data_IF_416582505133
#
_entry.id   IF_416582505133
#
_cell.length_a   1.000
_cell.length_b   1.000
_cell.length_c   1.000
_cell.angle_alpha   90.00
_cell.angle_beta   90.00
_cell.angle_gamma   90.00
#
_symmetry.space_group_name_H-M   'P 1'
#
loop_
_entity.id
_entity.type
_entity.pdbx_description
1 polymer ?
#
# COMPACT_ATOMS: atom_id res chain seq x y z
N UNK A 1 -14.43 -5.30 5.03
CA UNK A 1 -14.50 -3.99 4.84
C UNK A 1 -14.31 -3.06 4.05
N UNK A 2 -15.10 -2.15 3.62
CA UNK A 2 -14.68 -1.41 2.18
C UNK A 2 -14.61 -0.01 2.48
N UNK A 3 -13.54 0.20 1.77
CA UNK A 3 -12.32 1.44 2.04
C UNK A 3 -13.17 2.77 1.10
N UNK A 4 -13.44 3.53 1.35
CA UNK A 4 -13.68 5.04 0.82
C UNK A 4 -12.26 6.24 1.28
N UNK A 5 -11.94 6.30 -0.40
CA UNK A 5 -10.52 7.53 -0.46
C UNK A 5 -10.86 8.68 -0.84
N UNK A 6 -10.97 9.80 -0.26
CA UNK A 6 -11.78 11.08 -0.95
C UNK A 6 -10.25 11.81 -0.92
N UNK A 7 -10.24 12.79 -1.88
CA UNK A 7 -9.51 14.16 -1.90
C UNK A 7 -9.90 15.06 -2.12
N UNK A 8 -10.28 16.10 -0.87
CA UNK A 8 -11.38 17.05 -1.17
C UNK A 8 -10.86 18.03 -1.45
N UNK A 9 -9.76 18.24 -2.11
CA UNK A 9 -8.80 19.55 -2.90
C UNK A 9 -7.66 19.17 -3.13
N UNK A 10 -7.35 19.63 -4.33
CA UNK A 10 -5.81 19.46 -5.30
C UNK A 10 -5.02 20.32 -4.62
N UNK A 11 -5.66 21.27 -3.36
CA UNK A 11 -4.29 22.79 -2.74
C UNK A 11 -3.41 21.71 -2.01
N UNK A 12 -2.15 22.08 -2.14
CA UNK A 12 -1.23 21.54 -1.09
C UNK A 12 -0.01 22.40 -0.66
N UNK A 13 0.14 22.77 0.15
CA UNK A 13 1.58 23.24 1.00
C UNK A 13 3.11 22.78 0.95
N UNK A 14 3.28 21.50 -0.36
CA UNK A 14 4.10 20.86 -0.74
C UNK A 14 4.16 20.71 -2.14
N UNK A 15 5.08 20.13 -3.13
CA UNK A 15 4.94 20.67 -4.32
C UNK A 15 6.06 19.37 -4.95
N UNK A 16 6.10 18.16 -4.04
CA UNK A 16 6.78 16.99 -4.42
C UNK A 16 7.09 16.93 -5.80
N UNK A 17 8.62 16.27 -5.86
CA UNK A 17 9.20 15.95 -7.85
C UNK A 17 8.22 14.92 -7.80
N UNK A 18 7.50 14.02 -6.48
CA UNK A 18 7.16 12.54 -6.99
C UNK A 18 5.56 12.23 -6.35
N UNK A 19 5.00 13.73 -6.67
CA UNK A 19 3.46 14.37 -6.20
C UNK A 19 2.49 13.22 -7.61
N UNK A 20 2.33 11.96 -7.23
CA UNK A 20 1.09 11.16 -7.92
C UNK A 20 -0.15 12.14 -8.44
N UNK A 21 -0.64 12.68 -7.95
CA UNK A 21 -2.31 13.46 -8.11
C UNK A 21 -1.51 14.75 -9.34
N UNK A 22 0.21 15.65 -8.74
CA UNK A 22 0.13 15.84 -9.95
C UNK A 22 -0.56 17.51 -9.90
N UNK A 23 -0.82 18.43 -10.82
CA UNK A 23 -1.22 19.64 -10.93
C UNK A 23 -2.40 19.66 -11.26
N UNK A 24 -3.43 20.72 -10.65
CA UNK A 24 -4.74 20.14 -11.37
C UNK A 24 -5.24 20.54 -12.89
N UNK A 25 -5.87 19.55 -12.96
CA UNK A 25 -6.66 19.59 -14.42
C UNK A 25 -7.52 21.10 -14.98
N UNK A 26 -7.06 21.27 -15.72
CA UNK A 26 -7.58 22.30 -16.11
C UNK A 26 -9.51 22.64 -15.91
N UNK A 27 -10.14 23.52 -15.06
CA UNK A 27 -11.51 23.61 -14.63
C UNK A 27 -11.87 22.27 -13.54
N UNK A 28 -11.14 22.28 -12.87
CA UNK A 28 -11.33 21.16 -11.84
C UNK A 28 -11.82 22.08 -10.83
N UNK A 29 -12.18 21.62 -9.90
CA UNK A 29 -13.09 22.14 -8.78
C UNK A 29 -11.77 22.10 -7.37
N UNK A 30 -11.00 22.96 -6.93
CA UNK A 30 -10.02 23.08 -6.22
C UNK A 30 -10.39 22.73 -4.93
N UNK A 31 -11.45 23.11 -4.40
CA UNK A 31 -11.74 22.54 -3.26
C UNK A 31 -13.03 22.33 -3.36
N UNK A 32 -13.69 20.91 -2.40
CA UNK A 32 -14.75 20.66 -2.03
C UNK A 32 -15.19 21.50 -1.04
N UNK A 33 -16.74 22.19 -0.76
CA UNK A 33 -17.36 22.92 0.35
C UNK A 33 -17.77 21.28 1.23
N UNK A 34 -18.03 22.11 2.60
CA UNK A 34 -17.76 21.46 3.52
C UNK A 34 -19.59 20.19 3.27
N UNK A 35 -20.55 21.07 2.89
CA UNK A 35 -21.42 20.52 2.46
C UNK A 35 -21.42 19.39 1.57
N UNK A 36 -20.66 19.32 0.15
CA UNK A 36 -20.65 18.36 -0.79
C UNK A 36 -19.35 17.22 -0.16
N UNK A 37 -18.61 17.64 0.30
CA UNK A 37 -17.79 16.59 1.14
C UNK A 37 -18.17 14.89 1.92
N UNK A 38 -19.26 16.05 3.16
CA UNK A 38 -20.20 15.35 3.66
C UNK A 38 -21.34 14.94 3.36
N UNK A 39 -22.43 15.12 2.30
CA UNK A 39 -23.07 14.54 1.44
C UNK A 39 -22.31 13.17 0.92
N UNK A 40 -21.56 13.17 0.19
CA UNK A 40 -20.37 12.41 -0.39
C UNK A 40 -19.85 11.34 0.78
N UNK A 41 -19.62 11.84 1.52
CA UNK A 41 -19.79 10.94 3.02
C UNK A 41 -19.98 9.91 3.59
N UNK A 42 -21.90 10.72 3.28
CA UNK A 42 -22.66 9.88 4.37
C UNK A 42 -23.33 8.69 3.04
N UNK A 43 -23.30 9.37 1.95
CA UNK A 43 -23.50 8.35 0.69
C UNK A 43 -22.95 7.02 0.66
N UNK A 44 -21.30 7.33 0.28
CA UNK A 44 -20.98 6.37 0.76
C UNK A 44 -21.19 5.32 1.64
N UNK A 45 -21.45 5.63 3.02
CA UNK A 45 -21.57 4.80 4.28
C UNK A 45 -22.93 4.26 4.01
N UNK A 46 -23.90 4.74 3.45
CA UNK A 46 -25.03 3.90 2.88
C UNK A 46 -24.64 3.04 2.06
N UNK A 47 -24.01 2.90 1.30
CA UNK A 47 -23.45 2.43 0.46
C UNK A 47 -22.51 0.84 1.31
N UNK A 48 -22.16 0.99 2.46
CA UNK A 48 -21.53 0.21 3.35
C UNK A 48 -20.17 0.57 3.57
N UNK A 49 -19.29 1.44 2.92
CA UNK A 49 -17.86 2.18 3.10
C UNK A 49 -18.10 1.65 4.77
N UNK A 50 -16.96 1.02 5.51
CA UNK A 50 -16.55 0.90 6.70
C UNK A 50 -15.02 1.91 7.35
N UNK A 51 -14.58 1.83 6.26
CA UNK A 51 -13.59 3.11 6.43
C UNK A 51 -13.55 4.26 5.05
N UNK A 52 -13.37 5.03 6.04
CA UNK A 52 -13.32 6.56 5.44
C UNK A 52 -11.94 7.18 4.81
N UNK A 53 -11.03 7.12 4.20
CA UNK A 53 -9.35 7.74 4.05
C UNK A 53 -9.67 9.25 3.26
N UNK A 54 -9.46 10.18 4.09
CA UNK A 54 -8.86 11.78 3.56
C UNK A 54 -7.63 11.79 2.57
N UNK A 55 -7.33 12.16 1.59
CA UNK A 55 -6.40 11.69 0.69
C UNK A 55 -5.57 13.21 -0.29
N UNK A 56 -4.85 13.08 -1.05
CA UNK A 56 -4.72 13.88 -1.90
C UNK A 56 -4.53 16.08 -1.56
N UNK A 57 -3.86 16.62 -2.31
CA UNK A 57 -3.48 18.15 -1.79
C UNK A 57 -2.84 17.96 -0.36
N UNK A 58 -3.63 18.50 0.44
CA UNK A 58 -3.48 18.51 2.21
C UNK A 58 -4.40 18.45 2.91
N UNK A 59 -5.54 17.48 3.27
CA UNK A 59 -6.30 17.21 3.99
C UNK A 59 -6.62 18.45 5.10
N UNK A 60 -5.33 18.63 5.86
CA UNK A 60 -5.46 19.42 7.06
C UNK A 60 -5.38 20.98 7.32
N UNK A 61 -5.40 21.13 5.27
CA UNK A 61 -5.72 22.60 5.24
C UNK A 61 -6.88 22.69 5.17
N UNK A 62 -7.91 22.33 5.29
CA UNK A 62 -9.47 22.18 5.34
C UNK A 62 -9.81 22.71 7.01
N UNK A 63 -10.52 23.69 7.30
CA UNK A 63 -10.76 24.12 8.86
C UNK A 63 -11.80 23.09 8.76
N UNK A 64 -12.74 22.39 8.13
CA UNK A 64 -14.06 21.53 8.72
C UNK A 64 -12.69 20.21 8.39
N UNK A 65 -12.15 19.82 8.59
CA UNK A 65 -11.49 18.40 8.84
C UNK A 65 -11.95 17.97 9.70
N UNK A 66 -12.08 18.50 11.01
CA UNK A 66 -12.34 17.58 12.03
C UNK A 66 -13.87 17.54 12.19
N UNK A 67 -14.70 18.51 11.73
CA UNK A 67 -16.11 18.36 12.02
C UNK A 67 -16.53 17.31 10.84
N UNK A 68 -16.04 17.14 9.94
CA UNK A 68 -16.09 16.21 8.81
C UNK A 68 -15.97 14.82 9.20
N UNK A 69 -14.50 14.52 9.78
CA UNK A 69 -14.42 13.75 10.45
C UNK A 69 -15.19 12.64 11.66
N UNK A 70 -15.59 13.97 12.71
CA UNK A 70 -16.38 13.66 13.71
C UNK A 70 -18.00 12.68 13.28
N UNK A 71 -18.38 14.21 12.20
CA UNK A 71 -19.57 13.23 11.08
C UNK A 71 -19.53 12.09 10.93
N UNK A 72 -18.29 12.06 10.11
CA UNK A 72 -17.98 10.56 9.53
C UNK A 72 -18.41 9.26 10.84
N UNK A 73 -17.65 10.11 11.60
CA UNK A 73 -17.46 8.37 13.19
C UNK A 73 -18.95 8.24 13.45
N UNK A 74 -19.63 9.50 13.66
CA UNK A 74 -21.18 9.29 14.13
C UNK A 74 -22.16 8.43 13.08
N UNK A 75 -21.47 9.03 11.95
CA UNK A 75 -22.57 8.25 11.14
C UNK A 75 -22.24 6.10 10.61
N UNK A 76 -21.00 5.91 11.78
CA UNK A 76 -20.83 4.62 11.98
C UNK A 76 -19.90 4.55 11.33
N UNK A 77 -18.47 4.88 10.27
CA UNK A 77 -17.44 4.72 9.68
C UNK A 77 -16.70 3.87 11.04
N UNK A 78 -16.17 2.89 10.76
CA UNK A 78 -15.07 1.90 11.82
C UNK A 78 -14.39 2.37 12.35
N UNK A 79 -13.53 3.22 10.80
CA UNK A 79 -12.56 4.19 11.04
C UNK A 79 -12.05 5.18 9.99
N UNK A 80 -11.55 6.38 10.38
CA UNK A 80 -11.15 7.64 9.69
C UNK A 80 -9.14 7.35 9.44
N UNK A 81 -9.20 7.53 8.59
CA UNK A 81 -7.55 7.97 7.73
C UNK A 81 -7.35 9.17 7.77
N UNK A 82 -6.21 9.81 7.82
CA UNK A 82 -5.62 11.12 7.29
C UNK A 82 -4.08 10.65 6.68
N UNK A 83 -4.71 10.79 5.75
CA UNK A 83 -3.04 11.01 4.75
C UNK A 83 -2.45 12.24 4.96
N UNK A 84 -1.62 12.67 4.96
CA UNK A 84 -0.81 14.57 5.22
C UNK A 84 0.34 14.52 5.38
N UNK A 85 1.28 15.49 4.81
CA UNK A 85 2.28 16.02 4.54
C UNK A 85 2.69 16.85 6.78
N UNK A 86 1.62 16.65 7.15
CA UNK A 86 1.86 16.82 8.83
C UNK A 86 2.12 18.29 9.02
N UNK A 87 2.42 19.44 7.76
CA UNK A 87 3.04 20.58 7.87
C UNK A 87 2.19 21.77 8.43
N UNK A 88 0.81 21.39 8.27
CA UNK A 88 -0.10 22.39 9.13
C UNK A 88 -0.14 21.94 10.36
N UNK A 89 -0.08 20.47 10.64
CA UNK A 89 -0.05 19.83 12.59
C UNK A 89 0.85 20.54 13.19
N UNK A 90 1.64 21.25 12.74
CA UNK A 90 2.94 22.02 13.52
C UNK A 90 2.23 23.13 14.37
N UNK A 91 1.14 23.55 13.68
CA UNK A 91 -0.23 24.21 14.91
C UNK A 91 -1.04 22.57 15.33
N UNK A 92 -0.74 23.21 16.89
CA UNK A 92 -1.46 21.83 17.42
C UNK A 92 -3.04 22.28 17.47
N UNK A 93 -3.86 23.29 17.11
CA UNK A 93 -4.99 23.83 17.09
C UNK A 93 -5.84 22.37 16.43
N UNK A 94 -5.68 22.24 15.59
CA UNK A 94 -6.11 21.22 14.40
C UNK A 94 -6.04 19.40 15.21
N UNK A 95 -5.11 19.24 15.48
CA UNK A 95 -4.75 18.36 16.47
C UNK A 95 -5.70 17.89 17.55
N UNK A 96 -5.78 19.32 18.31
CA UNK A 96 -6.79 19.01 19.45
C UNK A 96 -8.12 19.07 19.19
N UNK A 97 -8.83 20.01 18.04
CA UNK A 97 -9.86 19.41 17.33
C UNK A 97 -10.05 18.14 17.10
N UNK A 98 -9.14 17.77 16.15
CA UNK A 98 -9.38 15.96 15.55
C UNK A 98 -9.34 15.08 16.98
N UNK A 99 -8.95 15.35 18.45
CA UNK A 99 -9.04 14.94 19.17
C UNK A 99 -10.52 14.61 19.99
N UNK A 100 -10.99 16.49 20.18
CA UNK A 100 -12.31 16.31 20.41
C UNK A 100 -13.40 16.04 19.40
N UNK A 101 -13.42 15.96 18.15
CA UNK A 101 -14.51 15.82 17.22
C UNK A 101 -14.95 13.94 17.09
N UNK A 102 -14.97 13.28 17.97
CA UNK A 102 -15.52 12.23 18.77
C UNK A 102 -15.07 11.46 20.06
N UNK A 103 -15.88 11.15 20.89
CA UNK A 103 -15.06 10.37 21.88
C UNK A 103 -14.36 9.20 21.99
N UNK A 104 -14.09 8.49 21.26
CA UNK A 104 -13.32 7.74 20.55
C UNK A 104 -12.23 8.00 19.30
N UNK A 105 -11.92 9.09 18.99
CA UNK A 105 -11.03 9.69 18.08
C UNK A 105 -9.93 9.18 17.80
N UNK A 106 -9.14 9.11 19.48
CA UNK A 106 -7.64 8.48 19.21
C UNK A 106 -7.70 7.20 18.93
N UNK A 107 -8.60 6.15 18.87
CA UNK A 107 -8.59 4.87 18.51
C UNK A 107 -9.42 4.53 17.02
N UNK A 108 -10.23 5.49 16.91
CA UNK A 108 -10.72 5.49 15.51
C UNK A 108 -10.01 6.00 14.23
N UNK A 109 -9.40 7.65 14.65
CA UNK A 109 -8.60 7.98 13.67
C UNK A 109 -7.13 8.01 13.19
N UNK A 110 -6.59 7.26 12.76
CA UNK A 110 -5.25 7.01 12.04
C UNK A 110 -4.49 7.93 10.75
N UNK A 111 -3.56 8.24 11.00
CA UNK A 111 -2.58 8.67 10.41
C UNK A 111 -1.44 7.94 9.31
N UNK A 112 -1.93 8.57 8.54
CA UNK A 112 -0.42 8.17 7.48
C UNK A 112 0.40 9.19 7.45
N UNK A 113 1.34 9.78 8.02
CA UNK A 113 2.50 11.11 7.52
C UNK A 113 3.13 10.82 6.87
N UNK A 114 3.37 11.69 5.52
CA UNK A 114 4.67 11.68 4.74
C UNK A 114 5.55 12.41 5.09
N UNK A 115 6.82 11.29 5.24
CA UNK A 115 8.11 11.83 5.85
C UNK A 115 9.01 10.80 4.35
N UNK A 116 10.28 12.31 3.70
CA UNK A 116 10.30 10.84 2.48
C UNK A 116 12.33 11.02 2.84
N UNK A 117 12.62 11.72 3.56
CA UNK A 117 13.90 11.99 4.43
C UNK A 117 14.15 12.34 5.58
N UNK A 118 15.34 11.87 6.09
CA UNK A 118 16.16 12.19 7.66
C UNK A 118 16.68 13.31 7.32
N UNK A 119 17.08 13.96 6.44
CA UNK A 119 17.71 15.55 6.12
C UNK A 119 17.17 16.14 5.99
N UNK A 120 16.82 17.33 6.31
CA UNK A 120 16.02 18.47 6.21
C UNK A 120 16.79 19.01 4.34
N UNK A 121 17.82 18.63 4.64
CA UNK A 121 18.41 19.43 2.98
C UNK A 121 17.08 18.57 1.85
N UNK A 122 17.58 17.27 2.02
CA UNK A 122 16.76 16.11 1.44
C UNK A 122 15.22 16.46 0.96
N UNK A 123 14.71 16.14 2.45
CA UNK A 123 13.25 16.69 2.63
C UNK A 123 12.68 17.87 1.88
N UNK A 124 13.09 18.81 2.27
CA UNK A 124 13.01 20.38 1.28
C UNK A 124 13.04 20.21 0.01
N UNK A 125 14.18 19.95 -0.48
CA UNK A 125 14.41 18.88 -2.25
C UNK A 125 13.27 18.46 -2.85
N UNK A 126 13.28 17.60 -2.15
CA UNK A 126 12.40 16.45 -2.88
C UNK A 126 10.86 16.81 -2.73
N UNK A 127 10.36 17.57 -1.49
CA UNK A 127 8.81 18.14 -1.52
C UNK A 127 8.90 19.75 -2.37
N UNK A 128 10.06 20.14 -2.85
CA UNK A 128 10.34 22.05 -3.01
C UNK A 128 9.71 22.68 -2.30
N UNK A 129 9.78 22.38 -0.85
CA UNK A 129 9.25 23.57 0.04
C UNK A 129 9.93 23.91 0.97
N UNK A 130 10.90 24.81 1.07
CA UNK A 130 11.19 25.42 2.24
C UNK A 130 10.76 25.25 3.54
N UNK A 131 11.20 25.38 4.66
CA UNK A 131 10.98 25.14 6.18
C UNK A 131 9.71 24.30 6.42
N UNK A 132 9.53 23.49 5.43
CA UNK A 132 8.36 22.67 6.01
C UNK A 132 9.06 21.65 6.61
N UNK A 133 9.96 21.03 6.76
CA UNK A 133 10.75 19.70 7.07
C UNK A 133 10.61 19.58 8.66
N UNK A 134 11.32 20.86 9.37
CA UNK A 134 11.11 20.88 10.75
C UNK A 134 9.38 21.26 11.65
N UNK A 135 8.38 21.61 10.49
CA UNK A 135 7.43 21.66 11.17
C UNK A 135 6.42 20.43 10.77
N UNK A 136 6.79 19.38 9.58
CA UNK A 136 6.38 18.19 10.14
C UNK A 136 6.80 17.36 10.91
N UNK A 137 8.15 17.36 11.32
CA UNK A 137 8.55 16.70 12.51
C UNK A 137 7.55 17.43 14.20
N UNK A 138 7.53 18.52 14.09
CA UNK A 138 6.58 19.04 14.77
C UNK A 138 5.36 18.58 15.11
N UNK A 139 4.64 18.52 13.86
CA UNK A 139 3.09 17.73 13.51
C UNK A 139 3.27 16.72 13.99
N UNK A 140 4.38 15.64 13.40
CA UNK A 140 4.33 13.94 14.08
C UNK A 140 4.69 14.27 15.57
N UNK A 141 5.19 15.21 16.13
CA UNK A 141 4.79 15.44 17.62
C UNK A 141 3.87 15.25 18.31
N UNK A 142 2.94 16.14 17.77
CA UNK A 142 1.49 16.58 18.02
C UNK A 142 0.74 15.45 17.96
N UNK A 143 1.14 14.89 17.06
CA UNK A 143 -0.57 13.73 16.78
C UNK A 143 0.36 12.84 17.75
N UNK A 144 1.76 12.22 18.26
CA UNK A 144 2.22 11.31 18.88
C UNK A 144 2.05 11.45 20.41
N UNK A 145 2.04 13.07 20.88
CA UNK A 145 1.48 13.91 21.86
C UNK A 145 0.20 13.79 22.90
N UNK A 146 -1.08 13.65 21.21
CA UNK A 146 -2.43 13.07 20.96
C UNK A 146 -3.05 12.14 21.37
N UNK A 147 -1.48 11.12 20.86
CA UNK A 147 -1.86 9.49 21.58
C UNK A 147 -2.31 9.01 20.21
N UNK A 148 -2.51 9.39 19.01
CA UNK A 148 -3.18 9.40 17.55
C UNK A 148 -2.03 8.20 17.15
N UNK A 149 -2.70 6.93 16.13
CA UNK A 149 -2.22 6.10 15.60
C UNK A 149 -1.67 6.56 14.20
N UNK A 150 0.39 6.70 14.74
CA UNK A 150 0.74 7.83 13.35
C UNK A 150 1.73 6.08 13.04
N UNK A 151 1.15 6.03 11.40
CA UNK A 151 2.26 5.63 9.97
C UNK A 151 2.94 5.97 9.46
N UNK A 152 4.30 6.30 9.29
CA UNK A 152 5.01 7.06 8.10
C UNK A 152 4.59 6.26 6.58
N UNK A 153 4.67 7.44 5.69
CA UNK A 153 5.02 6.97 4.38
C UNK A 153 6.09 7.32 3.83
N UNK A 154 6.47 6.85 3.16
CA UNK A 154 8.28 7.00 2.77
C UNK A 154 7.98 6.28 1.10
N UNK A 155 8.66 7.67 0.62
CA UNK A 155 8.83 7.54 -0.95
C UNK A 155 10.03 6.67 -1.58
N UNK A 156 10.98 5.84 -1.93
CA UNK A 156 11.84 5.59 -2.27
C UNK A 156 12.07 6.06 -3.60
N UNK A 157 13.34 7.18 -3.25
CA UNK A 157 13.93 7.97 -4.60
C UNK A 157 15.02 7.56 -4.69
N UNK A 158 15.75 8.31 -5.93
CA UNK A 158 17.66 8.16 -5.99
C UNK A 158 18.04 9.10 -5.38
N UNK A 159 17.26 10.20 -4.81
CA UNK A 159 18.42 10.68 -3.61
C UNK A 159 18.18 9.91 -2.58
N UNK A 160 17.43 9.17 -2.13
CA UNK A 160 17.44 8.17 -1.04
C UNK A 160 17.65 7.00 -0.25
N UNK A 161 17.04 6.26 -1.56
CA UNK A 161 17.33 5.05 -1.45
C UNK A 161 18.45 4.39 -0.35
N UNK A 162 19.22 4.87 -0.40
CA UNK A 162 21.09 4.60 -0.13
C UNK A 162 21.13 5.21 1.53
N UNK A 163 20.34 5.87 1.84
CA UNK A 163 19.92 6.48 2.95
C UNK A 163 18.95 5.69 3.77
N UNK A 164 18.19 4.80 3.39
CA UNK A 164 17.14 4.41 4.01
C UNK A 164 17.74 3.87 5.70
N UNK A 165 19.06 3.08 5.54
CA UNK A 165 18.94 2.64 7.00
C UNK A 165 19.30 3.65 7.87
N UNK A 166 19.64 4.76 7.31
CA UNK A 166 19.60 5.93 8.14
C UNK A 166 18.42 6.74 8.37
N UNK A 167 17.86 6.72 7.84
CA UNK A 167 16.29 6.97 7.68
C UNK A 167 15.57 6.08 8.93
N UNK A 168 15.38 4.86 8.58
CA UNK A 168 15.15 3.91 9.63
C UNK A 168 15.83 3.96 11.26
N UNK A 169 16.97 4.71 10.85
CA UNK A 169 17.84 4.96 12.47
C UNK A 169 17.05 6.23 13.13
N UNK A 170 16.87 7.21 12.35
CA UNK A 170 15.95 8.58 12.64
C UNK A 170 14.96 8.37 13.35
N UNK A 171 14.22 7.32 12.66
CA UNK A 171 12.79 7.25 12.69
C UNK A 171 12.45 6.57 14.27
N UNK A 172 13.23 5.57 14.44
CA UNK A 172 13.35 4.75 15.84
C UNK A 172 13.92 6.01 16.94
N UNK A 173 15.24 6.55 16.45
CA UNK A 173 15.80 7.57 17.59
C UNK A 173 14.56 8.54 18.06
N UNK A 174 13.97 9.62 17.06
CA UNK A 174 13.07 10.45 17.26
C UNK A 174 11.66 10.27 17.60
N UNK A 175 11.14 9.80 17.03
CA UNK A 175 9.38 8.93 16.11
C UNK A 175 9.51 7.64 17.80
N UNK A 176 9.68 7.60 19.07
CA UNK A 176 9.16 6.45 19.39
C UNK A 176 7.48 5.54 19.29
N UNK A 177 7.26 6.66 19.42
CA UNK A 177 5.30 6.12 19.25
C UNK A 177 4.95 6.06 17.43
N UNK A 178 5.64 5.84 16.62
CA UNK A 178 4.92 5.63 15.18
C UNK A 178 4.84 4.04 15.15
N UNK A 179 3.98 3.31 14.90
CA UNK A 179 3.40 1.88 15.21
C UNK A 179 4.25 0.89 14.05
N UNK A 180 4.19 2.14 12.30
CA UNK A 180 4.80 1.61 11.45
C UNK A 180 5.27 2.21 10.45
N UNK A 181 5.64 2.06 9.63
CA UNK A 181 6.00 2.56 8.19
C UNK A 181 5.81 1.57 6.66
N UNK A 182 4.95 2.37 5.94
CA UNK A 182 4.85 2.18 4.94
C UNK A 182 5.61 2.87 3.60
N UNK A 183 6.80 1.68 3.09
CA UNK A 183 7.40 2.38 1.77
C UNK A 183 6.33 2.08 0.21
N UNK A 184 7.00 2.89 -0.58
CA UNK A 184 6.78 3.11 -1.75
C UNK A 184 7.34 3.28 -2.95
N UNK A 185 7.70 2.59 -4.10
CA UNK A 185 8.66 2.85 -5.31
C UNK A 185 7.16 3.99 -5.84
N UNK A 186 7.74 4.98 -6.53
CA UNK A 186 7.65 5.77 -7.09
C UNK A 186 6.64 5.79 -7.82
N UNK A 187 5.24 6.41 -7.98
CA UNK A 187 4.21 5.82 -8.54
C UNK A 187 4.46 6.44 -10.64
N UNK A 188 4.17 5.92 -11.37
CA UNK A 188 5.37 6.52 -12.67
C UNK A 188 3.85 7.71 -13.69
N UNK A 189 3.73 8.65 -13.04
CA UNK A 189 2.50 9.45 -13.30
C UNK A 189 3.33 10.16 -14.52
N UNK A 190 2.19 10.32 -15.71
CA UNK A 190 2.49 11.21 -17.07
C UNK A 190 3.22 12.48 -17.34
N UNK A 191 3.12 12.92 -15.77
CA UNK A 191 3.44 14.47 -15.42
C UNK A 191 5.03 14.38 -15.07
N UNK A 192 5.30 12.80 -14.65
CA UNK A 192 7.17 12.96 -14.48
C UNK A 192 7.80 12.58 -15.55
N UNK A 193 7.57 12.48 -16.99
CA UNK A 193 8.07 12.10 -18.04
C UNK A 193 9.47 13.32 -18.10
N UNK A 194 9.16 14.32 -18.01
CA UNK A 194 10.29 15.10 -17.96
C UNK A 194 11.64 15.35 -17.08
N UNK A 195 10.92 14.42 -15.78
CA UNK A 195 11.64 13.94 -14.59
C UNK A 195 12.11 12.81 -13.74
N UNK A 196 12.47 12.13 -14.89
CA UNK A 196 13.24 10.73 -14.43
C UNK A 196 13.69 10.76 -13.47
N UNK A 197 14.51 11.56 -13.53
CA UNK A 197 15.99 11.33 -12.55
C UNK A 197 15.81 11.25 -11.02
N UNK A 198 14.66 11.21 -10.65
CA UNK A 198 14.23 10.74 -9.13
C UNK A 198 13.92 9.68 -8.88
N UNK A 199 13.60 8.38 -9.87
CA UNK A 199 13.48 7.17 -10.04
C UNK A 199 14.45 6.26 -9.90
N UNK A 200 14.95 5.63 -8.77
CA UNK A 200 16.49 4.66 -8.74
C UNK A 200 16.01 3.66 -9.36
N UNK A 201 17.23 3.01 -10.01
CA UNK A 201 17.23 1.83 -10.55
C UNK A 201 16.77 0.95 -9.42
N UNK A 202 15.96 -0.23 -9.47
CA UNK A 202 15.35 -0.54 -8.75
C UNK A 202 16.09 -1.77 -7.83
N UNK A 203 16.63 -2.56 -8.76
CA UNK A 203 17.88 -3.70 -8.09
C UNK A 203 18.37 -3.15 -7.26
N UNK A 204 19.27 -1.22 -8.01
CA UNK A 204 20.18 -0.91 -6.61
C UNK A 204 19.16 -0.80 -5.33
N UNK A 205 18.46 -0.93 -4.57
CA UNK A 205 17.20 -0.52 -3.56
C UNK A 205 17.48 -1.56 -2.69
N UNK A 206 17.35 -2.67 -3.20
CA UNK A 206 17.76 -3.90 -2.39
C UNK A 206 18.87 -3.86 -1.09
N UNK A 207 20.06 -4.01 -1.32
CA UNK A 207 20.82 -3.95 -0.23
C UNK A 207 20.35 -2.75 1.08
N UNK A 208 20.46 -1.38 0.27
CA UNK A 208 20.10 -0.48 1.03
C UNK A 208 18.44 -0.42 2.02
N UNK A 209 17.59 -1.20 0.90
CA UNK A 209 16.13 -1.53 1.65
C UNK A 209 16.19 -2.73 2.99
N UNK A 210 16.70 -3.49 2.59
CA UNK A 210 16.96 -4.81 3.42
C UNK A 210 17.65 -4.31 4.51
N UNK A 211 18.64 -3.94 4.89
CA UNK A 211 19.36 -2.98 6.02
C UNK A 211 18.25 -2.25 6.85
N UNK A 212 17.33 -1.54 6.10
CA UNK A 212 16.78 -0.50 6.57
C UNK A 212 14.96 -1.52 7.64
N UNK A 213 14.79 -2.66 6.44
CA UNK A 213 13.80 -3.03 7.17
C UNK A 213 13.97 -3.97 8.29
N UNK A 214 15.33 -4.91 8.03
CA UNK A 214 15.85 -5.52 9.15
C UNK A 214 15.97 -4.55 10.65
N UNK A 215 16.56 -3.30 10.47
CA UNK A 215 16.44 -2.85 11.55
C UNK A 215 14.98 -2.30 12.29
N UNK A 216 14.16 -2.00 11.09
CA UNK A 216 12.84 -1.76 11.97
C UNK A 216 11.95 -2.89 12.26
N UNK A 217 12.10 -4.13 12.18
CA UNK A 217 11.40 -5.55 12.48
C UNK A 217 11.95 -5.76 13.62
N UNK A 218 13.49 -5.90 13.84
CA UNK A 218 14.16 -5.76 15.48
C UNK A 218 13.58 -4.83 16.17
N UNK A 219 13.10 -3.98 16.11
CA UNK A 219 12.71 -3.02 16.98
C UNK A 219 10.81 -3.28 16.77
N UNK A 220 10.61 -3.66 16.31
CA UNK A 220 9.11 -4.05 16.31
C UNK A 220 7.98 -3.38 15.76
N UNK A 221 8.98 -2.45 14.85
CA UNK A 221 7.82 -1.51 14.25
C UNK A 221 7.78 -2.43 12.61
N UNK A 222 6.13 -2.08 12.21
CA UNK A 222 4.98 -3.00 11.37
C UNK A 222 5.87 -1.75 9.68
N UNK A 223 6.53 -2.91 9.13
CA UNK A 223 6.79 -2.89 8.10
C UNK A 223 5.80 -2.86 6.95
N UNK A 224 5.42 -2.01 6.22
CA UNK A 224 4.66 -2.22 4.98
C UNK A 224 5.16 -1.69 3.41
N UNK A 225 4.19 -2.43 2.60
CA UNK A 225 4.91 -1.66 1.35
C UNK A 225 3.43 -1.28 0.87
N UNK A 226 3.65 0.05 -0.20
CA UNK A 226 2.09 1.04 -0.79
C UNK A 226 1.80 -0.12 -2.19
N UNK A 227 0.81 -0.13 -2.85
CA UNK A 227 0.00 -0.86 -3.67
C UNK A 227 0.39 0.15 -4.76
N UNK A 228 0.40 1.25 -4.50
CA UNK A 228 1.42 2.69 -5.49
C UNK A 228 2.44 2.70 -5.57
N UNK A 229 2.78 1.82 -6.98
CA UNK A 229 3.75 2.18 -7.81
C UNK A 229 4.46 0.46 -7.34
N UNK A 230 3.23 -0.19 -7.47
CA UNK A 230 3.84 -1.69 -7.04
C UNK A 230 4.86 -2.22 -8.60
N UNK A 231 6.03 -2.92 -8.21
CA UNK A 231 7.06 -3.35 -8.64
C UNK A 231 6.39 -5.32 -9.22
N UNK A 232 7.42 -5.90 -9.76
CA UNK A 232 7.36 -6.94 -10.33
C UNK A 232 8.34 -7.64 -9.26
N UNK A 233 7.99 -8.86 -8.88
CA UNK A 233 8.07 -9.86 -7.48
C UNK A 233 9.50 -10.37 -7.69
N UNK A 234 10.19 -10.13 -8.74
CA UNK A 234 11.43 -10.40 -8.85
C UNK A 234 12.51 -9.58 -9.02
N UNK A 235 11.94 -7.91 -8.72
CA UNK A 235 13.07 -7.23 -8.68
C UNK A 235 12.87 -6.39 -6.85
N UNK A 236 12.64 -7.39 -5.88
CA UNK A 236 12.17 -7.55 -4.45
C UNK A 236 13.09 -7.94 -3.52
N UNK A 237 13.89 -8.92 -4.13
CA UNK A 237 14.62 -9.37 -3.61
C UNK A 237 14.87 -10.16 -2.50
N UNK A 238 13.54 -11.04 -1.66
CA UNK A 238 13.31 -11.79 -1.03
C UNK A 238 12.26 -11.13 -0.29
N UNK A 239 11.83 -9.72 -0.15
CA UNK A 239 10.91 -9.31 0.01
C UNK A 239 9.52 -8.97 -0.35
N UNK A 240 9.30 -10.45 -1.72
CA UNK A 240 8.25 -10.07 -2.07
C UNK A 240 6.68 -10.22 -1.63
N UNK A 241 6.61 -10.83 -0.01
CA UNK A 241 5.66 -11.06 0.62
C UNK A 241 5.22 -9.46 1.01
N UNK A 242 5.96 -8.54 0.53
CA UNK A 242 5.91 -6.88 1.53
C UNK A 242 4.65 -6.86 0.03
N UNK A 243 4.74 -6.88 -0.87
CA UNK A 243 4.36 -7.11 -2.37
C UNK A 243 3.16 -7.37 -2.23
N UNK A 244 2.86 -8.98 -1.88
CA UNK A 244 2.03 -9.37 -1.75
C UNK A 244 1.02 -9.07 -0.44
N UNK A 245 1.50 -8.86 0.74
CA UNK A 245 0.24 -8.35 1.84
C UNK A 245 0.01 -6.60 1.16
N UNK A 246 0.61 -5.98 0.71
CA UNK A 246 -0.15 -4.66 0.03
C UNK A 246 -0.69 -5.21 -1.17
N UNK A 247 -1.06 -6.08 -1.75
CA UNK A 247 -1.85 -6.43 -2.92
C UNK A 247 -3.61 -7.36 -2.13
N UNK A 248 -2.97 -7.65 -0.73
CA UNK A 248 -4.28 -8.40 -0.60
C UNK A 248 -5.28 -7.10 0.67
N UNK A 249 -4.13 -6.54 0.82
CA UNK A 249 -4.80 -5.19 1.84
C UNK A 249 -5.49 -4.48 0.83
N UNK A 250 -4.63 -4.01 -0.33
CA UNK A 250 -5.25 -2.96 -1.21
C UNK A 250 -6.67 -3.00 -2.48
N UNK A 251 -6.54 -4.78 -2.82
CA UNK A 251 -7.20 -5.20 -3.50
C UNK A 251 -9.14 -5.87 -2.83
N UNK A 252 -8.74 -5.98 -1.49
CA UNK A 252 -9.87 -6.09 -0.63
C UNK A 252 -11.47 -5.35 -1.76
N UNK A 253 -12.15 -6.15 -2.13
CA UNK A 253 -13.40 -5.18 -2.59
C UNK A 253 -13.94 -4.14 -1.76
N UNK A 254 -14.69 -3.09 -2.29
CA UNK A 254 -14.96 -2.37 -2.34
C UNK A 254 -14.32 -0.84 -1.99
N UNK A 255 -12.69 -1.14 -2.37
CA UNK A 255 -11.99 0.31 -2.55
C UNK A 255 -12.83 1.40 -3.75
N UNK A 256 -13.14 2.26 -3.24
CA UNK A 256 -13.29 3.22 -4.42
C UNK A 256 -12.73 4.80 -3.75
N UNK A 257 -12.35 5.41 -5.22
CA UNK A 257 -11.54 6.58 -5.00
C UNK A 257 -12.83 7.74 -5.44
N UNK A 258 -12.41 8.88 -4.59
CA UNK A 258 -13.33 10.18 -5.38
C UNK A 258 -12.16 11.19 -5.25
N UNK A 259 -12.27 12.13 -6.61
CA UNK A 259 -10.99 13.15 -6.62
C UNK A 259 -11.64 14.42 -6.93
N UNK A 260 -12.59 15.08 -6.57
CA UNK A 260 -12.88 16.20 -6.90
C UNK A 260 -14.17 16.58 -8.46
N UNK A 261 -13.95 15.16 -9.20
CA UNK A 261 -14.43 15.20 -10.16
C UNK A 261 -15.24 14.33 -10.37
N UNK A 262 -14.58 12.93 -10.00
CA UNK A 262 -15.50 11.76 -10.51
C UNK A 262 -14.88 10.66 -9.42
N UNK A 263 -15.61 9.55 -8.67
CA UNK A 263 -15.62 8.61 -8.19
C UNK A 263 -14.95 8.03 -9.32
N UNK A 264 -14.38 6.65 -8.98
CA UNK A 264 -13.66 5.94 -9.73
C UNK A 264 -13.22 4.72 -9.23
N UNK A 265 -13.27 2.96 -9.31
CA UNK A 265 -12.70 2.00 -8.51
C UNK A 265 -11.01 2.17 -8.85
N UNK A 266 -10.13 2.49 -7.66
CA UNK A 266 -8.90 2.02 -7.77
C UNK A 266 -8.34 1.42 -9.00
N UNK A 267 -7.98 2.24 -10.37
CA UNK A 267 -7.40 1.66 -11.28
C UNK A 267 -6.63 0.93 -11.20
N UNK A 268 -5.35 0.72 -10.31
CA UNK A 268 -4.26 0.02 -9.78
C UNK A 268 -3.97 -1.34 -10.12
N UNK A 269 -5.73 -1.99 -10.20
CA UNK A 269 -5.74 -3.29 -10.02
C UNK A 269 -6.51 -3.59 -11.24
N UNK A 270 -7.21 -3.15 -12.06
CA UNK A 270 -7.82 -3.19 -13.26
C UNK A 270 -7.12 -3.82 -14.15
N UNK A 271 -7.09 -5.25 -14.69
CA UNK A 271 -6.71 -5.57 -15.76
C UNK A 271 -6.02 -4.73 -17.08
N UNK A 272 -7.32 -4.00 -17.44
CA UNK A 272 -6.89 -2.92 -18.51
C UNK A 272 -6.07 -1.80 -17.86
N UNK A 273 -6.08 -1.49 -16.96
CA UNK A 273 -4.88 -0.62 -16.11
C UNK A 273 -3.62 -0.96 -16.52
N UNK A 274 -3.36 -1.82 -15.56
CA UNK A 274 -1.78 -2.89 -15.81
C UNK A 274 -1.79 -3.04 -17.34
N UNK A 275 -2.36 -3.55 -17.91
CA UNK A 275 -2.14 -3.55 -19.78
C UNK A 275 -1.46 -2.34 -20.55
N UNK A 276 -2.40 -1.39 -20.03
CA UNK A 276 -2.14 -0.13 -20.19
C UNK A 276 -0.90 0.50 -20.18
N UNK A 277 -0.63 0.45 -18.80
CA UNK A 277 0.62 0.96 -18.02
C UNK A 277 1.99 0.23 -17.58
N UNK A 278 1.75 -1.10 -18.08
CA UNK A 278 3.07 -2.16 -17.51
C UNK A 278 3.18 -2.98 -18.83
N UNK A 279 4.54 -3.90 -18.51
CA UNK A 279 5.31 -4.72 -19.88
C UNK A 279 5.69 -5.61 -19.20
N UNK A 280 5.65 -6.43 -19.84
CA UNK A 280 6.44 -7.77 -20.06
C UNK A 280 8.00 -7.92 -20.82
N UNK A 281 8.95 -8.48 -20.41
CA UNK A 281 10.01 -9.10 -21.65
C UNK A 281 9.57 -10.32 -22.30
N UNK A 282 10.41 -10.61 -23.09
CA UNK A 282 10.10 -12.07 -23.59
C UNK A 282 10.75 -13.20 -22.39
N UNK A 283 11.44 -12.95 -21.62
CA UNK A 283 12.03 -14.13 -20.47
C UNK A 283 10.53 -14.28 -19.48
N UNK A 284 9.88 -13.35 -19.56
CA UNK A 284 8.69 -12.98 -18.68
C UNK A 284 7.77 -14.79 -18.92
N UNK A 285 7.67 -14.85 -19.96
CA UNK A 285 6.73 -15.63 -20.71
C UNK A 285 7.25 -17.30 -20.22
N UNK A 286 8.72 -17.60 -19.81
CA UNK A 286 9.10 -18.56 -19.46
C UNK A 286 9.15 -18.84 -17.03
N UNK A 287 8.34 -17.84 -16.68
CA UNK A 287 8.21 -17.12 -15.41
C UNK A 287 7.09 -17.93 -14.79
N UNK A 288 7.29 -18.80 -14.01
CA UNK A 288 6.07 -19.66 -12.86
C UNK A 288 5.19 -18.09 -12.62
N UNK A 289 5.43 -17.57 -12.25
CA UNK A 289 4.48 -16.14 -11.57
C UNK A 289 4.26 -15.37 -12.82
N UNK A 290 4.20 -15.66 -14.43
CA UNK A 290 3.60 -14.62 -15.28
C UNK A 290 2.42 -14.38 -14.94
N UNK A 291 1.48 -15.62 -15.02
CA UNK A 291 -0.12 -15.40 -14.49
C UNK A 291 -0.66 -14.30 -13.33
N UNK A 292 0.42 -13.86 -12.77
CA UNK A 292 -0.18 -13.16 -11.03
C UNK A 292 0.84 -11.68 -11.49
N UNK A 293 1.93 -11.77 -12.30
CA UNK A 293 2.53 -10.34 -12.61
C UNK A 293 2.03 -9.67 -13.70
N UNK A 294 1.75 -8.13 -13.13
CA UNK A 294 1.29 -7.16 -14.59
C UNK A 294 2.56 -7.11 -14.76
N UNK A 295 3.99 -7.13 -14.88
CA UNK A 295 4.91 -6.88 -15.00
C UNK A 295 5.59 -5.55 -14.78
N UNK A 296 6.87 -4.34 -15.72
CA UNK A 296 6.70 -3.36 -15.13
C UNK A 296 6.42 -1.94 -15.77
N UNK A 297 6.23 -1.08 -14.99
CA UNK A 297 5.75 -0.48 -15.63
C UNK A 297 7.00 0.56 -16.95
N UNK A 298 6.02 0.68 -17.84
CA UNK A 298 6.47 1.23 -19.20
C UNK A 298 7.36 2.89 -19.29
N UNK A 299 6.63 3.31 -18.23
CA UNK A 299 7.34 4.51 -18.23
C UNK A 299 9.27 4.47 -17.43
N UNK A 300 9.49 3.37 -16.69
CA UNK A 300 10.31 2.74 -16.11
C UNK A 300 11.11 2.13 -17.02
N UNK A 301 10.97 1.37 -17.77
CA UNK A 301 11.37 0.53 -19.59
C UNK A 301 11.91 1.33 -20.20
N UNK A 302 11.61 2.48 -20.32
CA UNK A 302 11.56 3.22 -21.27
C UNK A 302 13.18 4.04 -20.54
N UNK A 303 13.17 4.75 -19.19
CA UNK A 303 14.56 4.45 -18.89
C UNK A 303 15.74 3.67 -19.06
N UNK A 304 15.18 2.61 -18.01
CA UNK A 304 16.14 1.67 -17.82
C UNK A 304 16.28 0.15 -18.10
N UNK A 305 15.13 0.04 -19.40
CA UNK A 305 15.01 -1.00 -20.18
C UNK A 305 14.49 -2.45 -19.28
N UNK A 306 14.48 -3.45 -19.73
CA UNK A 306 13.56 -4.73 -19.15
C UNK A 306 14.97 -5.34 -18.30
N UNK A 307 15.94 -5.37 -18.57
CA UNK A 307 17.11 -6.17 -18.50
C UNK A 307 16.97 -6.29 -16.90
N UNK A 308 16.42 -5.85 -15.74
CA UNK A 308 16.21 -5.95 -14.59
C UNK A 308 15.37 -7.53 -14.42
N UNK A 309 14.39 -7.69 -15.28
CA UNK A 309 13.81 -8.71 -14.71
C UNK A 309 14.15 -10.30 -15.39
N UNK A 310 13.99 -10.94 -13.66
CA UNK A 310 14.27 -11.96 -13.68
C UNK A 310 13.64 -12.80 -13.37
N UNK A 311 12.92 -14.03 -14.35
CA UNK A 311 11.61 -14.93 -14.53
C UNK A 311 12.14 -15.56 -13.01
N UNK A 312 10.92 -16.31 -12.26
CA UNK A 312 10.88 -17.23 -11.53
C UNK A 312 10.95 -18.77 -12.04
N UNK A 313 11.65 -19.14 -11.59
CA UNK A 313 11.70 -20.45 -11.98
C UNK A 313 11.40 -22.19 -11.38
N UNK A 314 10.62 -22.91 -11.82
CA UNK A 314 10.25 -24.15 -10.83
C UNK A 314 11.16 -24.39 -10.00
N UNK A 315 12.45 -24.74 -10.92
CA UNK A 315 14.00 -25.13 -9.84
C UNK A 315 14.13 -23.98 -8.91
N UNK A 316 13.60 -22.67 -8.78
CA UNK A 316 14.07 -21.41 -7.78
C UNK A 316 12.56 -21.90 -6.45
N UNK A 317 11.89 -22.41 -6.77
CA UNK A 317 10.78 -22.56 -5.61
C UNK A 317 11.12 -23.73 -5.46
N UNK A 318 11.11 -25.04 -6.15
CA UNK A 318 11.98 -26.31 -5.05
C UNK A 318 12.96 -26.19 -4.53
N UNK A 319 14.15 -25.35 -4.54
CA UNK A 319 14.99 -24.69 -3.50
C UNK A 319 14.58 -24.24 -2.26
N UNK A 320 13.12 -23.06 -2.17
CA UNK A 320 12.75 -22.71 -1.14
C UNK A 320 12.16 -23.96 0.24
N UNK A 321 12.83 -23.19 1.51
CA UNK A 321 12.99 -23.90 2.36
C UNK A 321 11.52 -24.71 2.47
N UNK A 322 11.84 -26.02 3.54
CA UNK A 322 10.06 -26.29 4.11
C UNK A 322 10.03 -26.95 5.29
N UNK A 323 8.68 -25.93 5.72
CA UNK A 323 8.86 -25.77 7.26
C UNK A 323 7.78 -27.19 7.76
N UNK A 324 7.62 -28.25 6.88
CA UNK A 324 7.05 -29.03 7.74
C UNK A 324 5.04 -28.89 8.02
N UNK A 325 4.74 -27.64 8.25
CA UNK A 325 3.83 -27.52 8.17
C UNK A 325 2.66 -27.55 6.86
N UNK A 326 1.61 -27.66 7.35
CA UNK A 326 0.74 -27.69 6.15
C UNK A 326 -0.33 -26.61 6.02
N UNK A 327 -0.65 -25.34 5.20
CA UNK A 327 -1.61 -24.47 4.71
C UNK A 327 -2.60 -24.75 4.18
N UNK A 328 -3.89 -24.02 4.23
CA UNK A 328 -5.03 -23.49 3.51
C UNK A 328 -5.46 -22.79 3.04
N UNK A 329 -5.91 -22.68 2.22
CA UNK A 329 -6.56 -21.04 1.33
C UNK A 329 -8.00 -21.37 1.00
N UNK A 330 -8.84 -20.35 1.68
CA UNK A 330 -10.01 -20.14 1.89
C UNK A 330 -9.98 -19.45 0.25
N UNK A 331 -10.76 -20.25 -0.84
CA UNK A 331 -10.82 -19.79 -2.06
C UNK A 331 -12.25 -18.83 -2.24
N UNK A 332 -13.32 -18.82 -0.82
CA UNK A 332 -14.45 -17.50 -1.02
C UNK A 332 -13.89 -16.38 -0.55
N UNK A 333 -13.34 -16.52 0.14
CA UNK A 333 -12.30 -15.36 0.40
C UNK A 333 -11.75 -14.39 -1.45
N UNK A 334 -12.07 -15.11 -2.59
CA UNK A 334 -11.56 -14.64 -3.36
C UNK A 334 -12.64 -13.83 -4.43
N UNK A 335 -13.30 -13.87 -3.81
CA UNK A 335 -15.30 -13.47 -4.39
C UNK A 335 -14.80 -11.93 -4.46
N UNK A 336 -13.87 -11.63 -3.41
CA UNK A 336 -13.64 -10.05 -3.02
C UNK A 336 -12.33 -9.28 -3.60
N UNK A 337 -11.89 -9.86 -5.13
CA UNK A 337 -11.10 -9.50 -5.36
C UNK A 337 -11.77 -9.40 -6.66
N UNK A 338 -10.65 -7.98 -7.78
CA UNK A 338 -11.75 -8.18 -8.91
C UNK A 338 -10.95 -9.35 -9.79
N UNK A 339 -9.56 -9.98 -9.67
CA UNK A 339 -9.70 -11.44 -9.96
C UNK A 339 -9.37 -12.42 -9.49
N UNK A 340 -10.37 -13.42 -8.70
CA UNK A 340 -10.51 -14.72 -7.62
C UNK A 340 -9.33 -15.61 -8.59
N UNK A 341 -9.11 -15.65 -9.16
CA UNK A 341 -8.00 -16.92 -10.01
C UNK A 341 -6.72 -15.75 -9.70
N UNK A 342 -6.22 -15.02 -9.69
CA UNK A 342 -5.00 -13.85 -9.23
C UNK A 342 -4.75 -14.12 -7.77
N UNK A 343 -6.07 -14.10 -7.30
CA UNK A 343 -5.88 -14.13 -5.61
C UNK A 343 -5.34 -15.80 -5.01
N UNK A 344 -6.00 -16.12 -5.65
CA UNK A 344 -5.48 -18.33 -5.73
C UNK A 344 -4.18 -18.30 -5.69
N UNK A 345 -3.44 -17.66 -7.33
CA UNK A 345 -2.35 -18.28 -7.17
C UNK A 345 -1.38 -16.99 -6.70
N UNK A 346 -1.60 -15.93 -5.92
CA UNK A 346 -0.45 -14.88 -5.48
C UNK A 346 -0.59 -15.81 -3.69
N UNK A 347 -1.78 -16.64 -3.56
CA UNK A 347 -1.77 -17.06 -2.16
C UNK A 347 -1.08 -18.22 -2.16
N UNK A 348 -0.55 -19.15 -3.19
CA UNK A 348 -0.19 -20.00 -2.99
C UNK A 348 1.08 -19.84 -3.06
N UNK A 349 2.01 -18.82 -3.71
CA UNK A 349 3.03 -18.42 -3.98
C UNK A 349 3.65 -18.20 -2.36
N UNK A 350 2.45 -17.49 -1.86
CA UNK A 350 2.95 -16.45 -0.42
C UNK A 350 3.41 -17.72 0.71
N UNK A 351 2.67 -19.08 0.65
CA UNK A 351 2.80 -19.71 1.07
C UNK A 351 3.65 -20.98 1.22
N UNK A 352 3.93 -21.00 -0.32
CA UNK A 352 5.09 -21.40 -0.76
C UNK A 352 6.27 -20.61 -0.07
N UNK A 353 6.47 -19.46 -0.04
CA UNK A 353 7.65 -18.68 0.07
C UNK A 353 7.59 -18.67 2.15
N UNK A 354 6.43 -18.96 2.79
CA UNK A 354 6.69 -19.74 4.40
C UNK A 354 7.03 -20.74 3.97
N UNK A 355 7.47 -21.38 2.90
CA UNK A 355 7.80 -22.67 3.32
C UNK A 355 7.00 -23.95 3.11
N UNK A 356 5.51 -23.86 2.95
CA UNK A 356 4.28 -24.24 3.07
C UNK A 356 4.53 -25.10 1.77
N UNK A 357 4.39 -26.42 1.99
CA UNK A 357 4.84 -27.01 0.48
C UNK A 357 3.20 -27.88 0.57
N UNK A 358 2.59 -28.05 1.67
CA UNK A 358 1.13 -28.94 1.16
C UNK A 358 0.25 -28.01 2.15
N UNK A 359 -0.73 -28.04 0.44
CA UNK A 359 -1.99 -26.76 0.72
C UNK A 359 -2.86 -27.61 0.31
N UNK A 360 -3.90 -27.46 1.45
CA UNK A 360 -5.57 -27.72 1.29
C UNK A 360 -6.18 -26.10 0.59
N UNK A 361 -7.66 -26.89 0.05
CA UNK A 361 -8.35 -26.21 -0.66
C UNK A 361 -9.71 -26.10 -0.06
N UNK A 362 -9.85 -24.60 0.23
CA UNK A 362 -11.49 -24.80 0.73
C UNK A 362 -12.52 -23.45 -0.02
N UNK A 363 -13.85 -24.29 0.19
CA UNK A 363 -14.52 -23.09 -1.00
C UNK A 363 -14.73 -23.30 -2.33
N UNK A 364 -15.15 -22.50 -3.21
CA UNK A 364 -15.47 -23.21 -4.90
C UNK A 364 -14.41 -22.34 -5.49
N UNK A 365 -14.26 -23.34 -6.48
CA UNK A 365 -13.42 -23.10 -7.65
C UNK A 365 -13.62 -21.56 -8.09
N UNK A 366 -12.95 -20.16 -8.44
CA UNK A 366 -12.62 -19.36 -9.41
C UNK A 366 -13.86 -19.68 -10.72
N UNK A 367 -14.40 -19.04 -11.10
CA UNK A 367 -15.10 -18.96 -12.55
C UNK A 367 -13.29 -18.59 -13.37
N UNK A 368 -13.71 -19.31 -14.50
CA UNK A 368 -12.64 -19.23 -15.51
C UNK A 368 -11.03 -19.58 -15.19
N UNK A 369 -11.01 -20.84 -14.42
CA UNK A 369 -9.71 -21.67 -13.90
C UNK A 369 -10.31 -23.14 -13.70
N UNK A 370 -9.15 -23.93 -14.15
CA UNK A 370 -9.56 -25.72 -13.75
C UNK A 370 -9.03 -25.96 -12.68
N UNK A 371 -9.03 -27.34 -12.49
CA UNK A 371 -8.79 -28.05 -11.40
C UNK A 371 -7.33 -28.21 -11.48
N UNK A 372 -6.94 -28.51 -12.94
CA UNK A 372 -5.84 -29.11 -13.50
C UNK A 372 -4.72 -27.54 -14.35
N UNK A 373 -5.46 -26.46 -14.11
CA UNK A 373 -4.66 -25.31 -13.99
C UNK A 373 -4.18 -25.06 -12.59
N UNK A 374 -4.43 -25.21 -11.90
CA UNK A 374 -4.18 -24.93 -10.63
C UNK A 374 -3.30 -26.05 -10.07
N UNK A 375 -3.28 -27.47 -10.18
CA UNK A 375 -2.80 -28.37 -10.20
C UNK A 375 -1.32 -28.21 -10.95
N UNK A 376 -1.31 -27.55 -11.83
CA UNK A 376 0.04 -27.08 -12.75
C UNK A 376 0.51 -26.02 -11.79
N UNK A 377 -0.17 -25.05 -11.52
CA UNK A 377 0.77 -23.82 -11.16
C UNK A 377 1.01 -24.14 -9.62
N UNK A 378 0.43 -24.74 -8.59
CA UNK A 378 0.85 -25.52 -7.48
C UNK A 378 2.47 -26.39 -7.84
N UNK A 379 1.97 -27.26 -8.85
CA UNK A 379 3.14 -28.18 -8.92
C UNK A 379 4.68 -26.92 -9.43
N UNK A 380 4.21 -26.04 -10.53
CA UNK A 380 5.36 -25.44 -10.64
C UNK A 380 5.79 -24.31 -9.47
N UNK A 381 5.34 -24.18 -7.97
CA UNK A 381 5.42 -23.76 -7.25
C UNK A 381 6.33 -24.99 -6.57
N UNK A 382 6.11 -26.08 -6.27
CA UNK A 382 6.80 -27.24 -6.37
C UNK A 382 5.80 -27.55 -4.42
N UNK A 383 4.72 -26.95 -4.93
CA UNK A 383 3.71 -27.39 -3.63
C UNK A 383 2.67 -29.06 -4.14
N UNK A 384 2.08 -29.36 -3.23
CA UNK A 384 1.00 -30.54 -3.07
C UNK A 384 -0.47 -30.00 -3.06
N UNK A 385 -1.10 -29.97 -3.64
CA UNK A 385 -2.55 -30.02 -3.03
C UNK A 385 -3.00 -31.33 -2.63
N UNK A 386 -3.88 -30.80 -1.26
CA UNK A 386 -4.47 -32.01 -1.13
C UNK A 386 -5.71 -32.14 -1.16
N UNK A 387 -5.97 -33.09 -1.04
CA UNK A 387 -7.08 -34.28 -1.73
C UNK A 387 -8.16 -33.96 -0.94
N UNK A 388 -9.27 -33.29 -1.10
CA UNK A 388 -10.68 -33.43 -0.71
C UNK A 388 -10.36 -32.52 0.89
N UNK A 389 -11.76 -31.96 0.88
CA UNK A 389 -12.41 -31.29 1.97
C UNK A 389 -11.68 -31.26 3.26
N UNK A 390 -11.20 -30.66 4.32
CA UNK A 390 -11.19 -30.86 5.52
C UNK A 390 -12.52 -30.24 6.29
N UNK A 391 -13.11 -31.38 6.09
CA UNK A 391 -14.12 -31.93 7.03
C UNK A 391 -13.86 -32.32 9.04
N UNK A 392 -14.26 -31.65 9.73
CA UNK A 392 -13.60 -31.92 11.28
C UNK A 392 -12.18 -31.22 11.51
N UNK A 393 -12.89 -30.28 12.49
CA UNK A 393 -11.40 -30.28 13.64
C UNK A 393 -10.43 -31.02 13.47
N UNK A 394 -9.59 -30.30 12.87
CA UNK A 394 -8.02 -30.54 13.80
C UNK A 394 -7.58 -28.88 13.58
N UNK A 395 -6.89 -28.96 15.11
CA UNK A 395 -6.06 -27.90 15.59
C UNK A 395 -4.69 -27.99 14.82
N UNK A 396 -4.63 -27.60 13.86
CA UNK A 396 -3.60 -26.88 12.48
C UNK A 396 -3.58 -25.50 12.56
N UNK A 397 -2.56 -25.38 12.76
CA UNK A 397 -2.11 -23.39 12.45
C UNK A 397 -3.11 -23.26 11.44
N UNK A 398 -4.18 -22.14 11.40
CA UNK A 398 -5.28 -21.27 10.27
C UNK A 398 -4.12 -20.32 10.25
N UNK A 399 -3.08 -20.21 9.63
CA UNK A 399 -2.76 -19.03 9.11
C UNK A 399 -3.41 -18.30 8.17
N UNK A 400 -4.62 -17.60 8.43
CA UNK A 400 -5.56 -16.73 7.82
C UNK A 400 -4.35 -15.86 7.42
N UNK A 401 -4.18 -15.67 5.99
CA UNK A 401 -3.19 -14.73 5.26
C UNK A 401 -3.79 -13.39 5.27
N UNK A 402 -4.94 -13.28 6.02
CA UNK A 402 -5.21 -11.48 5.80
C UNK A 402 -6.05 -11.01 7.11
N UNK A 403 -5.42 -12.13 8.74
CA UNK A 403 -6.22 -11.43 9.86
C UNK A 403 -5.09 -11.01 10.52
N UNK A 404 -3.78 -11.07 9.65
CA UNK A 404 -2.48 -10.26 10.39
C UNK A 404 -2.64 -8.79 9.79
N UNK A 405 -3.20 -7.94 9.81
CA UNK A 405 -3.15 -6.53 9.30
C UNK A 405 -3.73 -5.59 10.34
N UNK A 406 -2.53 -5.97 11.12
CA UNK A 406 -2.03 -4.96 12.31
C UNK A 406 -1.93 -3.57 11.49
N UNK A 407 -3.02 -2.59 11.61
CA UNK A 407 -2.60 -1.19 11.49
C UNK A 407 -2.54 -0.67 12.47
#
# INVERSE_FOLDING_TARGET
MHKFSISLLWDCNEKCLFCAKGPPPRGVKRRLSEEEALELVLDKRAEGCDILAFDGGEPTLLPYLPELAGRALHAGYKQVHILTNAVALSDNNMVLALLKCHPKAKKLIHFGVSLHAHLKKDSEHLTRSAGTFERTLTGIRNLNAAGFPTTLYHVITARTYRKLPAFSAFMLKNMPGIRGITFSFIFPAEHFRRHMNIFPRITEIAPFFDRAINLLRASGVIVNMSSCGMVPFCLFNGNERLLIRSFARDNSAGAASYDTHKSEAFPFFLENFQRMNKIKSAVCGACVLDPVCGGIWKMYAERYGLGELKPYTTGYFKKQPFSGAAGTINMDHGDNYPDPAAYLRISMAALRWDGIRDIGLKGRLPRGISADEISLFASALGCRLAAGAPNRKDKGLTRDFHHNTGV
#
